data_IF_331467159678
#
_entry.id   IF_331467159678
#
_cell.length_a   1.000
_cell.length_b   1.000
_cell.length_c   1.000
_cell.angle_alpha   90.00
_cell.angle_beta   90.00
_cell.angle_gamma   90.00
#
_symmetry.space_group_name_H-M   'P 1'
#
loop_
_entity.id
_entity.type
_entity.pdbx_description
1 polymer ?
#
# COMPACT_ATOMS: atom_id res chain seq x y z
N UNK A 1 78.18 -0.28 8.06
CA UNK A 1 76.75 -0.64 7.66
C UNK A 1 75.78 0.42 7.87
N UNK A 2 75.59 0.22 7.17
CA UNK A 2 74.43 1.52 6.73
C UNK A 2 73.16 0.71 5.81
N UNK A 3 72.59 0.31 7.14
CA UNK A 3 71.02 -0.24 6.95
C UNK A 3 69.85 1.04 5.97
N UNK A 4 69.31 1.17 4.53
CA UNK A 4 68.78 1.65 4.37
C UNK A 4 67.15 1.26 4.10
N UNK A 5 66.17 1.74 5.22
CA UNK A 5 64.97 1.59 5.78
C UNK A 5 63.99 2.52 4.37
N UNK A 6 63.22 1.55 3.25
CA UNK A 6 62.31 2.01 2.17
C UNK A 6 61.34 1.76 3.19
N UNK A 7 60.55 3.02 3.34
CA UNK A 7 59.20 3.03 4.07
C UNK A 7 58.44 3.00 2.65
N UNK A 8 57.84 2.04 1.81
CA UNK A 8 56.77 2.01 0.66
C UNK A 8 55.55 2.27 1.19
N UNK A 9 54.98 3.41 1.55
CA UNK A 9 53.65 4.12 1.63
C UNK A 9 52.84 3.84 -0.19
N UNK A 10 51.88 2.48 0.75
CA UNK A 10 50.77 2.27 -0.14
C UNK A 10 50.05 2.95 -0.55
N UNK A 11 49.57 3.59 -0.92
CA UNK A 11 48.29 4.36 -1.12
C UNK A 11 47.18 3.86 -1.31
N UNK A 12 46.09 3.33 -1.03
CA UNK A 12 45.19 2.49 -0.80
C UNK A 12 43.78 3.66 -1.52
N UNK A 13 43.83 4.18 -2.78
CA UNK A 13 43.09 4.22 -3.57
C UNK A 13 41.40 3.78 -3.29
N UNK A 14 40.80 4.17 -2.93
CA UNK A 14 39.55 3.21 -2.83
C UNK A 14 38.59 4.17 -4.01
N UNK A 15 38.38 2.89 -5.18
CA UNK A 15 37.77 3.26 -5.85
C UNK A 15 36.42 3.55 -5.44
N UNK A 16 35.62 4.71 -5.24
CA UNK A 16 34.06 4.84 -5.05
C UNK A 16 33.78 4.51 -6.32
N UNK A 17 32.93 3.05 -6.06
CA UNK A 17 31.82 3.05 -7.36
C UNK A 17 30.45 4.04 -7.13
N UNK A 18 30.57 4.98 -8.49
CA UNK A 18 29.64 5.82 -8.86
C UNK A 18 28.63 5.23 -8.63
N UNK A 19 27.66 4.80 -7.62
CA UNK A 19 26.15 4.48 -7.93
C UNK A 19 25.65 5.02 -9.35
N UNK A 20 25.24 4.13 -10.07
CA UNK A 20 24.26 5.16 -11.55
C UNK A 20 23.48 6.19 -11.41
N UNK A 21 23.90 7.17 -10.77
CA UNK A 21 22.93 8.26 -10.82
C UNK A 21 21.79 7.92 -12.05
N UNK A 22 20.48 7.47 -11.37
CA UNK A 22 19.31 7.33 -11.96
C UNK A 22 18.71 8.62 -12.64
N UNK A 23 19.12 9.31 -13.59
CA UNK A 23 18.37 10.66 -14.29
C UNK A 23 17.04 10.26 -13.86
N UNK A 24 16.65 10.95 -12.74
CA UNK A 24 15.20 10.61 -12.36
C UNK A 24 14.58 11.90 -13.83
N UNK A 25 13.92 11.02 -14.36
CA UNK A 25 12.68 11.97 -15.41
C UNK A 25 11.94 12.80 -14.76
N UNK A 26 12.55 13.70 -14.47
CA UNK A 26 11.88 15.48 -13.60
C UNK A 26 10.36 15.34 -13.90
N UNK A 27 9.36 14.99 -13.77
CA UNK A 27 7.83 14.83 -13.83
C UNK A 27 7.79 15.99 -13.69
N UNK A 28 7.10 16.59 -14.75
CA UNK A 28 6.90 17.96 -14.58
C UNK A 28 5.26 18.10 -14.02
N UNK A 29 5.38 18.95 -12.97
CA UNK A 29 3.68 19.10 -12.23
C UNK A 29 2.68 19.45 -13.41
N UNK A 30 2.80 19.41 -14.43
CA UNK A 30 1.26 19.14 -15.18
C UNK A 30 1.04 17.72 -15.54
N UNK A 31 1.80 16.40 -15.46
CA UNK A 31 1.57 15.06 -15.40
C UNK A 31 0.74 14.50 -14.54
N UNK A 32 0.69 14.79 -13.15
CA UNK A 32 0.04 13.99 -12.56
C UNK A 32 -1.68 14.35 -12.35
N UNK A 33 -2.44 13.39 -13.01
CA UNK A 33 -3.98 13.26 -12.99
C UNK A 33 -4.40 13.60 -12.09
N UNK A 34 -4.77 14.33 -11.18
CA UNK A 34 -5.63 14.55 -10.21
C UNK A 34 -6.75 14.22 -10.74
N UNK A 35 -7.89 13.06 -9.52
CA UNK A 35 -9.33 12.87 -10.02
C UNK A 35 -9.76 13.73 -9.14
N UNK A 36 -10.31 15.29 -9.98
CA UNK A 36 -11.06 16.25 -8.64
C UNK A 36 -11.77 15.71 -8.46
N UNK A 37 -13.13 14.71 -8.59
CA UNK A 37 -14.45 13.86 -8.34
C UNK A 37 -13.82 13.13 -6.28
N UNK A 38 -12.68 13.07 -6.43
CA UNK A 38 -11.89 11.99 -5.41
C UNK A 38 -11.52 13.14 -4.46
N UNK A 39 -11.41 12.33 -3.00
CA UNK A 39 -10.48 12.80 -1.87
C UNK A 39 -9.01 13.01 -2.38
N UNK A 40 -8.15 13.31 -1.58
CA UNK A 40 -6.87 13.74 -1.56
C UNK A 40 -5.78 12.08 -1.90
N UNK A 41 -6.08 11.08 -0.66
CA UNK A 41 -5.73 9.70 -0.42
C UNK A 41 -7.40 9.22 -0.61
N UNK A 42 -7.16 8.20 -0.93
CA UNK A 42 -8.61 7.40 -1.02
C UNK A 42 -8.06 5.32 -1.17
N UNK A 43 -8.79 4.56 -0.77
CA UNK A 43 -8.96 3.28 -1.19
C UNK A 43 -9.95 2.86 -2.26
N UNK A 44 -9.66 2.30 -3.04
CA UNK A 44 -10.36 1.46 -4.29
C UNK A 44 -10.92 0.05 -4.05
N UNK A 45 -11.71 -0.30 -4.48
CA UNK A 45 -11.83 -1.97 -4.89
C UNK A 45 -11.16 -2.30 -5.94
N UNK A 46 -10.39 -3.48 -5.69
CA UNK A 46 -10.11 -3.93 -7.13
C UNK A 46 -10.22 -5.39 -7.55
N UNK A 47 -10.97 -6.40 -6.74
CA UNK A 47 -11.20 -7.59 -6.73
C UNK A 47 -11.24 -8.40 -5.56
N UNK A 48 -11.78 -9.79 -5.38
CA UNK A 48 -12.08 -10.46 -4.34
C UNK A 48 -11.76 -11.99 -5.13
N UNK A 49 -10.80 -12.69 -4.26
CA UNK A 49 -10.48 -14.32 -4.91
C UNK A 49 -9.90 -15.08 -3.78
N UNK A 50 -9.76 -16.64 -4.52
CA UNK A 50 -9.60 -17.21 -3.18
C UNK A 50 -7.52 -17.07 -2.96
N UNK A 51 -7.23 -17.44 -2.54
CA UNK A 51 -5.61 -17.53 -1.82
C UNK A 51 -5.04 -17.86 -0.74
N UNK A 52 -3.71 -18.83 -0.45
CA UNK A 52 -3.30 -19.38 0.60
C UNK A 52 -3.23 -18.14 1.75
N UNK A 53 -3.78 -18.90 2.72
CA UNK A 53 -3.24 -17.77 4.06
C UNK A 53 -2.25 -16.74 3.81
N UNK A 54 -1.87 -15.85 4.46
CA UNK A 54 -0.62 -15.64 4.23
C UNK A 54 -0.26 -15.54 5.96
N UNK A 55 -1.00 -15.84 6.97
CA UNK A 55 -0.91 -15.80 8.34
C UNK A 55 -1.61 -17.16 9.15
N UNK A 56 -1.84 -17.67 9.82
CA UNK A 56 -2.28 -18.49 10.67
C UNK A 56 -3.36 -17.82 10.87
N UNK A 57 -4.55 -18.84 11.12
CA UNK A 57 -6.17 -18.19 11.31
C UNK A 57 -6.90 -16.78 10.24
N UNK A 58 -5.74 -17.00 9.42
CA UNK A 58 -6.75 -15.90 8.18
C UNK A 58 -7.59 -16.90 7.01
N UNK A 59 -8.90 -16.64 6.81
CA UNK A 59 -9.55 -17.35 5.63
C UNK A 59 -8.58 -17.32 4.04
N UNK A 60 -9.44 -18.39 3.35
CA UNK A 60 -8.62 -18.69 2.23
C UNK A 60 -9.28 -17.53 0.84
N UNK A 61 -10.12 -16.63 1.27
CA UNK A 61 -10.70 -15.53 0.78
C UNK A 61 -10.10 -14.10 1.07
N UNK A 62 -9.29 -13.72 -0.28
CA UNK A 62 -9.20 -12.11 0.30
C UNK A 62 -9.77 -10.94 -0.55
N UNK A 63 -9.89 -9.79 -0.31
CA UNK A 63 -9.98 -8.62 -0.76
C UNK A 63 -8.62 -8.02 -1.13
N UNK A 64 -8.59 -7.56 -2.83
CA UNK A 64 -7.58 -6.98 -3.19
C UNK A 64 -7.74 -5.48 -3.35
N UNK A 65 -7.35 -4.44 -2.95
CA UNK A 65 -7.55 -3.18 -2.92
C UNK A 65 -6.50 -2.37 -2.97
N UNK A 66 -6.88 -1.17 -3.93
CA UNK A 66 -5.24 -0.20 -4.29
C UNK A 66 -5.88 1.60 -3.76
N UNK A 67 -4.60 1.60 -2.73
CA UNK A 67 -4.68 2.99 -2.42
C UNK A 67 -3.98 3.41 -3.34
N UNK A 68 -4.80 4.94 -3.41
CA UNK A 68 -4.65 5.97 -4.32
C UNK A 68 -4.06 6.84 -3.75
N UNK A 69 -2.38 7.68 -4.74
CA UNK A 69 -2.77 9.15 -3.70
C UNK A 69 -2.56 9.96 -4.70
N UNK A 70 -3.72 10.87 -4.62
CA UNK A 70 -4.43 11.64 -5.60
C UNK A 70 -4.13 12.86 -5.13
N UNK A 71 -2.90 13.44 -4.41
CA UNK A 71 -2.86 14.49 -3.85
C UNK A 71 -1.20 14.72 -4.88
N UNK A 72 -0.98 16.34 -4.65
CA UNK A 72 0.32 16.56 -5.04
C UNK A 72 1.50 15.91 -4.20
N UNK A 73 1.37 15.51 -3.01
CA UNK A 73 2.58 14.96 -2.67
C UNK A 73 2.89 13.73 -2.18
N UNK A 74 4.28 13.42 -1.85
CA UNK A 74 4.24 12.25 -1.38
C UNK A 74 4.08 11.60 -0.17
N UNK A 75 3.15 10.39 -0.06
CA UNK A 75 2.84 9.82 1.39
C UNK A 75 3.34 8.81 1.68
N UNK A 76 3.41 8.75 2.88
CA UNK A 76 4.80 7.55 3.73
C UNK A 76 3.51 6.61 4.65
N UNK A 77 3.65 5.05 4.76
CA UNK A 77 2.68 4.19 5.34
C UNK A 77 3.68 3.33 5.60
N UNK A 78 3.82 2.24 6.70
CA UNK A 78 3.93 1.24 7.26
C UNK A 78 3.61 0.14 6.39
N UNK A 79 4.55 -0.78 6.10
CA UNK A 79 4.81 -1.75 5.00
C UNK A 79 5.25 -2.60 5.02
N UNK A 80 5.34 -3.63 4.22
CA UNK A 80 5.65 -4.71 4.21
C UNK A 80 5.78 -6.14 2.75
N UNK A 81 7.05 -6.46 2.80
CA UNK A 81 6.94 -7.28 1.49
C UNK A 81 6.44 -8.19 1.25
N UNK A 82 5.59 -8.80 0.56
CA UNK A 82 5.00 -9.69 0.57
C UNK A 82 5.05 -10.48 -1.03
N UNK A 83 4.72 -11.82 -1.21
CA UNK A 83 4.81 -12.91 -2.41
C UNK A 83 3.57 -11.82 -3.63
N UNK A 84 4.09 -11.85 -5.04
CA UNK A 84 3.11 -11.07 -5.72
C UNK A 84 1.25 -11.11 -6.10
N UNK A 85 1.65 -12.73 -5.62
CA UNK A 85 0.22 -12.85 -5.75
C UNK A 85 -0.71 -12.12 -4.67
N UNK A 86 -0.23 -11.61 -3.53
CA UNK A 86 -0.52 -10.79 -2.50
C UNK A 86 -1.29 -9.41 -2.93
N UNK A 87 -0.67 -8.86 -3.61
CA UNK A 87 -0.20 -7.51 -4.26
C UNK A 87 1.25 -6.92 -4.66
N UNK A 88 1.65 -6.15 -4.42
CA UNK A 88 2.59 -5.15 -4.31
C UNK A 88 3.22 -5.02 -3.43
N UNK A 89 2.47 -4.96 -2.19
CA UNK A 89 3.00 -4.81 -0.91
C UNK A 89 1.79 -5.16 -0.54
N UNK A 90 2.47 -5.96 1.32
CA UNK A 90 1.23 -5.24 2.40
C UNK A 90 1.68 -4.02 3.13
N UNK A 91 0.49 -3.41 3.46
CA UNK A 91 0.02 -2.35 3.67
C UNK A 91 -0.41 -2.57 5.43
N UNK A 92 0.02 -1.65 6.56
CA UNK A 92 -0.33 -2.08 7.94
C UNK A 92 -1.60 -1.42 8.48
N UNK A 93 -2.87 -2.02 8.80
CA UNK A 93 -3.92 -0.95 8.80
C UNK A 93 -4.34 -2.01 10.23
N UNK A 94 -5.27 -0.74 10.74
CA UNK A 94 -6.15 -0.95 11.72
C UNK A 94 -7.36 -1.56 11.42
N UNK A 95 -8.41 -2.61 11.90
CA UNK A 95 -9.89 -3.08 11.35
C UNK A 95 -10.38 -2.27 12.85
N UNK A 96 -11.52 -1.74 12.42
CA UNK A 96 -12.66 -0.37 12.60
C UNK A 96 -13.97 -1.21 13.06
N UNK A 97 -14.93 -1.50 13.65
CA UNK A 97 -16.38 -1.75 13.94
C UNK A 97 -16.84 -0.55 13.85
N UNK A 98 -17.67 -0.34 12.41
CA UNK A 98 -18.14 1.35 12.35
C UNK A 98 -19.47 0.73 12.73
N UNK A 99 -20.33 -0.38 12.73
CA UNK A 99 -21.53 -0.55 13.13
C UNK A 99 -21.61 -1.96 13.73
N UNK A 100 -22.64 -2.02 14.47
CA UNK A 100 -23.15 -3.16 15.80
C UNK A 100 -22.20 -3.47 16.44
N UNK A 101 -21.83 -4.45 17.38
CA UNK A 101 -21.45 -4.52 18.90
C UNK A 101 -20.03 -5.63 18.95
N UNK A 102 -19.48 -6.03 19.57
CA UNK A 102 -18.21 -7.38 19.59
C UNK A 102 -17.03 -6.85 19.09
N UNK A 103 -15.93 -7.86 19.78
CA UNK A 103 -14.51 -7.97 19.17
C UNK A 103 -14.27 -7.94 17.40
N UNK A 104 -13.17 -7.31 17.11
CA UNK A 104 -12.83 -7.42 16.06
C UNK A 104 -11.50 -8.17 15.89
N UNK A 105 -11.49 -8.77 14.51
CA UNK A 105 -10.18 -9.55 13.62
C UNK A 105 -9.09 -9.08 14.33
N UNK A 106 -8.30 -10.21 14.74
CA UNK A 106 -6.91 -9.72 15.58
C UNK A 106 -6.13 -9.64 14.23
N UNK A 107 -5.40 -8.22 14.15
CA UNK A 107 -4.54 -8.05 13.28
C UNK A 107 -2.82 -8.22 13.84
N UNK A 108 -2.27 -8.96 13.06
CA UNK A 108 -0.99 -9.33 12.99
C UNK A 108 -0.16 -8.19 13.56
N UNK A 109 0.08 -7.76 14.19
CA UNK A 109 1.13 -6.69 14.86
C UNK A 109 2.62 -6.66 14.01
N UNK A 110 2.84 -6.05 12.91
CA UNK A 110 4.50 -6.45 13.24
C UNK A 110 5.09 -5.43 13.91
N UNK A 111 5.96 -5.61 15.15
CA UNK A 111 6.63 -5.14 16.25
C UNK A 111 7.48 -3.72 15.09
N UNK A 112 8.10 -4.28 13.92
CA UNK A 112 9.00 -3.22 13.29
C UNK A 112 8.41 -3.20 11.50
N UNK A 113 8.25 -2.22 10.80
CA UNK A 113 7.81 -2.10 9.25
C UNK A 113 8.57 -1.16 8.62
N UNK A 114 8.89 -1.58 7.63
CA UNK A 114 9.41 -0.46 6.36
C UNK A 114 8.35 0.41 5.92
N UNK A 115 8.80 2.31 6.15
CA UNK A 115 7.95 3.10 4.75
C UNK A 115 8.04 3.12 3.49
N UNK A 116 7.34 2.67 3.09
CA UNK A 116 7.07 2.98 1.30
C UNK A 116 6.40 3.92 1.47
N UNK A 117 7.00 4.73 0.35
CA UNK A 117 7.09 6.53 -0.08
C UNK A 117 6.24 5.91 -1.56
N UNK A 118 4.76 6.59 -1.56
CA UNK A 118 4.11 6.57 -3.04
C UNK A 118 3.93 7.75 -3.20
N UNK A 119 4.36 8.41 -4.78
CA UNK A 119 4.64 9.39 -4.95
C UNK A 119 3.15 10.30 -5.73
N UNK A 120 3.37 11.49 -5.60
CA UNK A 120 1.78 12.12 -6.18
C UNK A 120 1.17 10.96 -7.60
N UNK A 121 0.19 10.91 -7.72
CA UNK A 121 -0.58 10.56 -8.53
C UNK A 121 -0.16 8.80 -9.04
N UNK A 122 0.43 8.27 -7.96
CA UNK A 122 1.04 6.92 -7.92
C UNK A 122 -0.76 6.10 -6.79
N UNK A 123 -0.45 4.62 -7.52
CA UNK A 123 -1.28 4.25 -6.49
C UNK A 123 -0.94 2.63 -6.35
N UNK A 124 -1.18 1.59 -5.42
CA UNK A 124 -0.44 0.55 -5.06
C UNK A 124 -1.32 -0.30 -4.41
N UNK A 125 -1.79 -1.60 -5.22
CA UNK A 125 -2.20 -2.79 -4.74
C UNK A 125 -1.69 -3.48 -3.90
N UNK A 126 -3.10 -3.68 -2.59
CA UNK A 126 -2.66 -4.61 -1.61
C UNK A 126 -3.57 -5.73 -1.18
N UNK A 127 -3.64 -6.19 -0.60
CA UNK A 127 -4.62 -7.47 -0.13
C UNK A 127 -4.72 -7.75 1.47
N UNK A 128 -6.24 -7.65 2.00
CA UNK A 128 -6.37 -8.00 3.07
C UNK A 128 -7.73 -9.06 3.59
N UNK A 129 -7.37 -10.34 4.58
CA UNK A 129 -8.36 -10.88 4.81
C UNK A 129 -9.76 -10.59 4.73
N UNK A 130 -10.52 -11.47 3.76
CA UNK A 130 -12.44 -11.09 3.38
C UNK A 130 -13.29 -10.52 4.93
N UNK A 131 -12.70 -11.70 6.16
CA UNK A 131 -12.85 -11.23 7.27
C UNK A 131 -12.96 -9.79 8.17
N UNK A 132 -11.52 -9.25 7.62
CA UNK A 132 -11.44 -7.62 7.96
C UNK A 132 -12.28 -6.98 7.20
N UNK A 133 -13.21 -7.13 6.09
CA UNK A 133 -13.99 -6.51 6.08
C UNK A 133 -15.68 -6.95 5.92
N UNK A 134 -15.81 -7.88 6.92
CA UNK A 134 -16.93 -8.37 7.23
C UNK A 134 -18.04 -7.52 7.48
N UNK A 135 -19.12 -7.42 7.50
CA UNK A 135 -20.33 -6.62 7.94
C UNK A 135 -20.58 -5.97 9.13
N UNK A 136 -20.43 -4.96 8.61
CA UNK A 136 -20.11 -4.01 10.02
C UNK A 136 -18.60 -3.62 10.47
N UNK A 137 -18.00 -3.87 9.09
CA UNK A 137 -16.22 -3.45 9.50
C UNK A 137 -15.56 -2.95 8.63
N UNK A 138 -14.77 -2.22 8.44
CA UNK A 138 -13.74 -1.42 7.87
C UNK A 138 -12.46 -1.27 7.89
N UNK A 139 -11.42 -1.22 7.60
CA UNK A 139 -9.85 -1.10 7.50
C UNK A 139 -9.37 0.35 7.52
N UNK A 140 -8.90 0.28 8.31
CA UNK A 140 -8.01 1.85 8.62
C UNK A 140 -6.98 2.03 8.15
N UNK A 141 -6.20 2.52 7.51
CA UNK A 141 -4.70 2.60 6.99
C UNK A 141 -4.25 4.18 7.40
N UNK A 142 -3.52 4.29 8.08
CA UNK A 142 -2.63 5.38 8.58
C UNK A 142 -1.46 5.61 7.47
N UNK A 143 -1.56 7.00 7.12
CA UNK A 143 -0.40 7.50 6.04
C UNK A 143 0.14 8.73 6.96
N UNK A 144 1.02 9.49 6.29
CA UNK A 144 2.04 10.87 6.65
C UNK A 144 2.37 10.77 5.18
N UNK A 145 2.55 12.32 5.25
CA UNK A 145 2.68 13.13 4.22
C UNK A 145 3.99 13.74 4.24
N UNK A 146 4.72 13.74 3.31
CA UNK A 146 6.36 13.89 3.58
C UNK A 146 6.97 15.03 4.27
N UNK A 147 6.43 16.10 4.52
CA UNK A 147 6.69 17.27 5.18
C UNK A 147 6.52 17.00 7.20
N UNK A 148 6.05 15.67 7.18
CA UNK A 148 5.37 15.58 8.30
C UNK A 148 6.97 14.61 8.86
N UNK A 149 7.85 14.33 8.38
CA UNK A 149 8.74 13.26 8.70
C UNK A 149 10.11 14.48 8.85
N UNK A 150 10.50 14.73 10.07
CA UNK A 150 11.81 15.41 10.35
C UNK A 150 13.04 14.86 9.35
N UNK A 151 13.90 15.93 9.33
CA UNK A 151 15.33 15.39 8.42
C UNK A 151 16.12 14.59 8.68
N UNK A 152 15.80 14.15 10.31
CA UNK A 152 16.29 12.63 11.03
C UNK A 152 15.68 11.70 11.04
N UNK A 153 14.40 11.28 10.44
CA UNK A 153 13.61 10.59 10.33
C UNK A 153 12.47 10.54 11.19
N UNK A 154 12.40 11.12 12.05
CA UNK A 154 11.55 11.24 13.19
C UNK A 154 10.23 11.41 13.06
N UNK A 155 9.15 11.15 13.34
CA UNK A 155 7.71 11.76 13.76
C UNK A 155 7.42 11.77 15.10
N UNK A 156 6.93 13.45 14.65
CA UNK A 156 7.07 13.91 16.27
C UNK A 156 5.37 13.48 16.35
N UNK A 157 5.02 13.44 17.86
CA UNK A 157 3.47 12.82 18.44
C UNK A 157 2.51 14.15 18.40
N UNK A 158 2.89 15.28 17.88
CA UNK A 158 2.55 16.59 17.83
C UNK A 158 1.58 16.38 16.05
N UNK A 159 2.12 15.75 15.34
CA UNK A 159 1.72 15.86 14.07
C UNK A 159 0.18 15.29 13.35
N UNK A 160 -0.50 15.89 13.12
CA UNK A 160 -1.68 15.44 12.57
C UNK A 160 -1.61 14.04 11.98
N UNK A 161 -2.60 13.20 12.87
CA UNK A 161 -2.81 11.60 12.44
C UNK A 161 -3.43 11.72 10.81
N UNK A 162 -3.20 11.20 9.77
CA UNK A 162 -3.93 10.40 8.77
C UNK A 162 -4.30 9.60 8.67
N UNK A 163 -5.67 9.48 8.02
CA UNK A 163 -6.23 7.88 7.89
C UNK A 163 -7.34 7.68 6.45
N UNK A 164 -7.28 6.77 5.80
CA UNK A 164 -8.22 6.56 5.34
C UNK A 164 -8.85 5.40 5.55
N UNK A 165 -9.86 4.86 5.40
CA UNK A 165 -10.87 4.33 5.52
C UNK A 165 -11.54 3.20 4.34
N UNK A 166 -11.58 1.77 4.27
CA UNK A 166 -12.50 1.19 3.46
C UNK A 166 -13.21 0.47 4.00
N UNK A 167 -14.55 0.71 3.87
CA UNK A 167 -15.47 0.13 4.51
C UNK A 167 -16.73 -1.17 3.63
N UNK A 168 -16.48 -2.10 4.46
CA UNK A 168 -17.52 -3.15 3.70
C UNK A 168 -18.37 -3.43 2.87
N UNK A 169 -18.96 -1.98 3.12
CA UNK A 169 -20.15 -1.44 1.99
C UNK A 169 -19.86 -0.83 0.66
N UNK A 170 -18.64 -0.93 1.03
CA UNK A 170 -17.72 -0.04 -0.62
C UNK A 170 -17.27 -1.05 -1.44
N UNK A 171 -17.44 -2.77 -0.93
CA UNK A 171 -17.43 -3.94 -1.43
C UNK A 171 -18.46 -4.14 -2.74
N UNK A 172 -18.46 -4.18 -3.62
CA UNK A 172 -19.68 -4.57 -4.99
C UNK A 172 -20.56 -5.92 -4.11
N UNK A 173 -21.45 -5.56 -3.95
CA UNK A 173 -22.71 -6.78 -3.99
C UNK A 173 -22.34 -7.28 -5.36
N UNK A 174 -21.91 -8.52 -5.58
CA UNK A 174 -21.81 -9.34 -6.72
C UNK A 174 -23.32 -9.52 -7.24
N UNK A 175 -24.03 -9.02 -8.09
CA UNK A 175 -25.40 -9.49 -8.98
C UNK A 175 -25.12 -10.92 -9.70
N UNK A 176 -24.37 -11.51 -8.77
CA UNK A 176 -24.01 -13.00 -9.89
C UNK A 176 -24.91 -13.60 -9.97
N UNK A 177 -26.17 -13.23 -9.60
CA UNK A 177 -27.31 -14.02 -10.98
C UNK A 177 -27.66 -13.13 -11.63
N UNK A 178 -27.45 -11.95 -12.32
CA UNK A 178 -28.85 -11.27 -12.93
C UNK A 178 -27.54 -11.06 -14.34
N UNK A 179 -25.95 -10.77 -14.42
CA UNK A 179 -25.44 -10.71 -15.12
C UNK A 179 -25.24 -11.96 -16.19
N UNK A 180 -25.51 -13.05 -15.70
CA UNK A 180 -26.01 -14.35 -16.41
C UNK A 180 -27.19 -14.35 -16.82
N UNK A 181 -28.53 -14.17 -16.22
CA UNK A 181 -29.82 -14.12 -16.58
C UNK A 181 -30.18 -12.64 -17.71
N UNK A 182 -29.20 -11.54 -17.97
CA UNK A 182 -29.31 -10.90 -19.09
C UNK A 182 -28.36 -11.55 -20.44
N UNK A 183 -27.48 -12.04 -20.00
CA UNK A 183 -26.70 -12.64 -21.06
C UNK A 183 -27.38 -13.94 -21.95
N UNK A 184 -28.18 -14.50 -21.27
CA UNK A 184 -29.03 -15.56 -21.75
C UNK A 184 -30.76 -15.42 -22.31
N UNK A 185 -30.90 -13.96 -21.90
CA UNK A 185 -32.38 -13.44 -22.52
C UNK A 185 -32.12 -12.51 -23.66
N UNK A 186 -30.91 -11.98 -23.96
CA UNK A 186 -30.20 -11.47 -25.11
C UNK A 186 -30.04 -12.80 -26.26
N UNK A 187 -29.56 -13.81 -25.94
CA UNK A 187 -29.38 -14.49 -26.54
C UNK A 187 -30.88 -15.49 -27.82
N UNK A 188 -31.65 -15.67 -26.54
CA UNK A 188 -32.99 -16.10 -26.96
C UNK A 188 -34.02 -15.38 -27.69
N UNK A 189 -33.50 -13.96 -27.99
CA UNK A 189 -34.43 -13.26 -29.09
C UNK A 189 -33.85 -12.95 -30.14
N UNK A 190 -32.60 -13.44 -30.66
CA UNK A 190 -31.70 -13.92 -32.07
C UNK A 190 -32.26 -14.88 -32.22
N UNK A 191 -32.68 -15.74 -31.71
CA UNK A 191 -33.25 -17.19 -32.48
C UNK A 191 -34.93 -16.80 -33.17
#
# INVERSE_FOLDING_TARGET
MAVLCCLMLTSLAAAQKKMPSNRTKKMTSNDVRIVKSKPHVFIGYEREGKIEPLYEGESDTRVWLRFYNNSKWMVMFCSSSVPKEYGETEITYEIERYKGFGETPGTSRLDACGYLLLKAGESIVFSVPREHLAEGLAIKVNFLYEWEVDSDGSISDLEPKHYVYFYSWQIPKNNSGQSKQKRRAKQKRRE
#
